data_IF_836242340040
#
_entry.id   IF_836242340040
#
_cell.length_a   1.000
_cell.length_b   1.000
_cell.length_c   1.000
_cell.angle_alpha   90.00
_cell.angle_beta   90.00
_cell.angle_gamma   90.00
#
_symmetry.space_group_name_H-M   'P 1'
#
loop_
_entity.id
_entity.type
_entity.pdbx_description
1 polymer ?
#
# COMPACT_ATOMS: atom_id res chain seq x y z
N UNK A 1 -17.32 10.79 21.48
CA UNK A 1 -16.29 9.74 20.73
C UNK A 1 -16.71 9.27 19.82
N UNK A 2 -16.42 9.57 18.17
CA UNK A 2 -16.51 8.82 17.10
C UNK A 2 -16.43 7.20 17.42
N UNK A 3 -17.24 6.57 17.10
CA UNK A 3 -16.64 4.81 17.32
C UNK A 3 -16.16 4.83 16.13
N UNK A 4 -14.12 4.74 15.93
CA UNK A 4 -13.65 4.19 14.79
C UNK A 4 -14.15 2.51 14.71
N UNK A 5 -14.50 2.71 13.22
CA UNK A 5 -15.58 1.12 12.35
C UNK A 5 -13.50 0.02 13.11
N UNK A 6 -14.50 -1.33 13.17
CA UNK A 6 -13.50 -2.28 13.36
C UNK A 6 -12.18 -2.44 11.97
N UNK A 7 -12.80 -2.72 11.01
CA UNK A 7 -11.76 -2.39 9.96
C UNK A 7 -10.80 -1.23 9.90
N UNK A 8 -10.90 -0.73 10.49
CA UNK A 8 -9.99 0.58 10.66
C UNK A 8 -8.80 0.51 10.78
N UNK A 9 -9.63 -0.07 12.67
CA UNK A 9 -8.87 -0.67 14.23
C UNK A 9 -8.03 -1.21 13.67
N UNK A 10 -8.25 -2.32 13.26
CA UNK A 10 -7.91 -3.56 12.44
C UNK A 10 -6.06 -3.67 11.13
N UNK A 11 -6.45 -2.08 10.65
CA UNK A 11 -5.62 -1.87 10.21
C UNK A 11 -4.61 -0.97 10.52
N UNK A 12 -4.92 -0.10 11.78
CA UNK A 12 -4.30 0.86 12.18
C UNK A 12 -3.41 0.03 13.02
N UNK A 13 -4.03 -1.03 14.30
CA UNK A 13 -3.34 -1.97 14.74
C UNK A 13 -1.64 -3.11 14.21
N UNK A 14 -2.60 -3.67 12.51
CA UNK A 14 -1.52 -3.94 12.36
C UNK A 14 -0.05 -3.27 11.49
N UNK A 15 -0.21 -2.26 11.16
CA UNK A 15 0.51 -1.53 10.41
C UNK A 15 1.42 -0.64 11.71
N UNK A 16 0.73 -0.43 12.84
CA UNK A 16 2.03 0.06 13.74
C UNK A 16 2.61 -1.19 14.21
N UNK A 17 1.70 -2.29 14.86
CA UNK A 17 2.80 -3.52 15.06
C UNK A 17 4.13 -3.91 13.97
N UNK A 18 3.69 -3.71 12.25
CA UNK A 18 4.09 -4.10 11.17
C UNK A 18 5.52 -3.26 11.26
N UNK A 19 5.61 -2.34 11.91
CA UNK A 19 6.45 -1.23 11.48
C UNK A 19 8.18 -1.32 12.25
N UNK A 20 7.91 -2.53 13.05
CA UNK A 20 9.14 -2.90 13.53
C UNK A 20 10.26 -3.95 12.50
N UNK A 21 9.52 -4.14 11.38
CA UNK A 21 9.99 -4.53 9.90
C UNK A 21 9.55 -3.98 8.88
N UNK A 22 9.00 -3.11 8.64
CA UNK A 22 8.16 -2.81 7.32
C UNK A 22 9.84 -2.27 6.64
N UNK A 23 10.19 -1.79 6.59
CA UNK A 23 11.17 -1.13 6.31
C UNK A 23 12.77 -2.27 5.63
N UNK A 24 12.45 -3.22 6.32
CA UNK A 24 13.49 -4.19 6.27
C UNK A 24 13.88 -4.88 4.62
N UNK A 25 15.03 -5.20 4.69
CA UNK A 25 15.56 -5.61 3.43
C UNK A 25 14.51 -6.15 2.32
N UNK A 26 14.17 -7.99 2.88
CA UNK A 26 12.76 -8.14 1.89
C UNK A 26 11.54 -7.40 1.88
N UNK A 27 11.87 -6.32 2.10
CA UNK A 27 10.53 -5.97 1.97
C UNK A 27 10.59 -4.57 0.96
N UNK A 28 11.90 -4.63 0.62
CA UNK A 28 12.29 -3.30 -0.79
C UNK A 28 11.17 -3.49 -1.69
N UNK A 29 10.09 -4.00 -1.74
CA UNK A 29 9.18 -3.88 -2.75
C UNK A 29 8.32 -2.44 -2.70
N UNK A 30 8.29 -2.60 -1.22
CA UNK A 30 7.23 -1.08 -0.85
C UNK A 30 7.61 0.14 -1.56
N UNK A 31 9.52 0.56 -1.73
CA UNK A 31 9.65 1.40 -1.80
C UNK A 31 9.95 1.30 -3.91
N UNK A 32 9.95 -0.01 -4.07
CA UNK A 32 10.28 -0.37 -5.62
C UNK A 32 9.21 0.63 -6.28
N UNK A 33 7.45 -0.35 -5.55
CA UNK A 33 6.67 0.00 -6.26
C UNK A 33 5.71 1.30 -5.98
N UNK A 34 6.42 1.81 -4.91
CA UNK A 34 6.12 3.93 -4.40
C UNK A 34 6.68 4.97 -5.32
N UNK A 35 8.00 4.30 -5.57
CA UNK A 35 8.71 4.82 -6.82
C UNK A 35 8.11 4.72 -8.22
N UNK A 36 8.10 3.42 -8.61
CA UNK A 36 7.38 3.14 -10.15
C UNK A 36 5.97 3.95 -10.10
N UNK A 37 4.93 4.00 -9.06
CA UNK A 37 4.24 4.93 -9.12
C UNK A 37 4.56 6.10 -9.52
N UNK A 38 5.56 6.90 -9.01
CA UNK A 38 5.73 8.25 -8.63
C UNK A 38 6.12 8.77 -10.57
N UNK A 39 7.36 7.60 -10.95
CA UNK A 39 7.88 7.85 -12.33
C UNK A 39 6.31 8.14 -13.56
N UNK A 40 5.40 7.38 -13.16
CA UNK A 40 4.44 7.22 -14.10
C UNK A 40 3.96 8.29 -13.86
N UNK A 41 3.83 9.45 -12.86
CA UNK A 41 3.29 10.70 -12.62
C UNK A 41 4.01 11.99 -13.80
N UNK A 42 2.79 12.62 -14.32
CA UNK A 42 3.65 13.94 -14.95
C UNK A 42 4.12 14.85 -13.92
N UNK A 43 4.18 14.44 -12.61
CA UNK A 43 4.63 15.84 -11.83
C UNK A 43 6.09 16.70 -11.92
N UNK A 44 5.44 18.03 -11.72
CA UNK A 44 6.31 19.42 -12.54
C UNK A 44 7.02 19.46 -11.05
N UNK A 45 8.16 20.24 -11.13
CA UNK A 45 8.32 21.01 -10.19
C UNK A 45 7.57 22.72 -9.33
N UNK A 46 6.84 22.32 -7.85
CA UNK A 46 6.48 23.32 -7.38
C UNK A 46 5.13 22.69 -7.58
N UNK A 47 4.45 21.44 -7.49
CA UNK A 47 3.29 20.37 -7.77
C UNK A 47 2.77 20.27 -6.14
N UNK A 48 0.90 20.45 -5.86
CA UNK A 48 1.02 20.18 -4.69
C UNK A 48 0.43 18.39 -4.92
N UNK A 49 0.78 17.68 -3.96
CA UNK A 49 0.26 15.80 -4.27
C UNK A 49 -0.08 15.51 -2.65
N UNK A 50 -0.89 14.60 -2.74
CA UNK A 50 -1.68 14.29 -1.81
C UNK A 50 -1.48 12.58 -1.73
N UNK A 51 -0.63 11.73 -0.81
CA UNK A 51 -0.07 10.35 -1.04
C UNK A 51 -1.13 9.99 0.14
N UNK A 52 -2.13 8.99 -0.48
CA UNK A 52 -2.97 8.43 1.10
C UNK A 52 -2.90 6.53 0.75
N UNK A 53 -2.47 6.86 2.21
CA UNK A 53 -2.45 5.34 3.17
C UNK A 53 -0.51 5.73 2.51
N UNK A 54 0.15 6.70 3.01
CA UNK A 54 1.49 6.64 2.19
C UNK A 54 2.05 5.85 3.38
N UNK A 55 1.59 4.99 4.70
CA UNK A 55 2.82 4.54 5.01
C UNK A 55 4.02 5.06 5.45
N UNK A 56 5.39 4.35 5.07
CA UNK A 56 6.56 4.90 5.87
C UNK A 56 7.14 5.87 4.64
N UNK A 57 6.21 6.33 3.73
CA UNK A 57 6.64 7.40 2.76
C UNK A 57 7.10 7.10 1.37
N UNK A 58 6.76 5.81 1.07
CA UNK A 58 7.20 4.86 -0.06
C UNK A 58 7.11 5.91 -1.63
N UNK A 59 5.99 6.35 -1.78
CA UNK A 59 6.03 6.82 -2.82
C UNK A 59 5.78 8.93 -2.11
N UNK A 60 5.16 9.48 -1.30
CA UNK A 60 5.58 10.36 -0.48
C UNK A 60 6.90 10.87 -0.77
N UNK A 61 7.74 10.71 -0.16
CA UNK A 61 9.18 10.82 -0.46
C UNK A 61 9.56 11.36 -1.38
N UNK A 62 9.70 10.04 -2.44
CA UNK A 62 9.78 10.51 -4.17
C UNK A 62 9.37 11.57 -4.76
N UNK A 63 7.77 11.71 -4.42
CA UNK A 63 7.04 12.76 -4.81
C UNK A 63 7.68 14.12 -4.04
N UNK A 64 7.81 13.96 -3.22
CA UNK A 64 8.39 15.77 -2.49
C UNK A 64 9.65 15.85 -3.07
N UNK A 65 10.69 14.80 -3.77
CA UNK A 65 12.34 14.99 -4.28
C UNK A 65 11.68 15.72 -5.44
N UNK A 66 10.60 14.94 -6.67
CA UNK A 66 10.27 15.19 -7.94
C UNK A 66 9.81 17.07 -7.83
N UNK A 67 9.23 17.25 -6.71
CA UNK A 67 8.06 18.50 -7.19
C UNK A 67 9.05 19.47 -6.89
N UNK A 68 10.02 19.25 -5.94
CA UNK A 68 11.07 20.28 -5.45
C UNK A 68 10.75 21.09 -4.42
N UNK A 69 11.60 22.33 -3.88
CA UNK A 69 11.32 22.76 -2.55
C UNK A 69 10.45 23.91 -3.13
N UNK A 70 9.56 24.15 -4.30
CA UNK A 70 8.75 25.10 -4.20
C UNK A 70 7.34 24.20 -4.36
N UNK A 71 7.41 23.16 -4.45
CA UNK A 71 6.02 22.23 -4.73
C UNK A 71 5.74 21.56 -2.78
N UNK A 72 4.78 20.81 -2.59
CA UNK A 72 4.29 20.55 -1.38
C UNK A 72 3.55 19.09 -1.73
N UNK A 73 4.20 17.97 -0.53
CA UNK A 73 3.70 16.90 -0.71
C UNK A 73 2.79 16.93 0.67
N UNK A 74 1.64 15.96 0.88
CA UNK A 74 0.84 15.41 1.66
C UNK A 74 0.80 14.09 2.21
N UNK A 75 1.45 13.58 2.90
CA UNK A 75 1.23 12.02 3.59
C UNK A 75 0.11 11.97 3.87
N UNK A 76 -0.84 11.05 4.69
CA UNK A 76 -1.72 10.42 4.81
C UNK A 76 -1.93 9.10 5.57
N UNK A 77 -1.74 8.59 6.71
CA UNK A 77 -2.13 6.92 7.37
C UNK A 77 -3.05 6.98 8.44
N UNK A 78 -3.61 5.48 8.64
CA UNK A 78 -3.50 5.85 9.96
C UNK A 78 -2.08 4.98 11.29
N UNK A 79 -1.68 4.36 10.69
CA UNK A 79 -0.53 3.76 11.18
C UNK A 79 0.69 4.86 11.71
N UNK A 80 0.46 6.06 12.61
CA UNK A 80 1.61 6.77 12.94
C UNK A 80 2.76 5.96 13.74
N UNK A 81 2.99 5.17 14.00
CA UNK A 81 4.65 4.10 13.81
C UNK A 81 4.70 4.20 12.50
N UNK A 82 4.38 4.33 11.48
CA UNK A 82 5.21 4.90 9.82
C UNK A 82 5.25 5.52 9.32
N UNK A 83 4.31 6.55 9.83
CA UNK A 83 4.50 8.04 9.77
C UNK A 83 5.61 8.58 10.38
N UNK A 84 5.80 7.89 12.13
CA UNK A 84 7.38 8.33 12.37
C UNK A 84 8.00 7.87 11.12
N UNK A 85 8.84 6.93 11.27
CA UNK A 85 9.61 6.45 9.89
C UNK A 85 9.70 7.32 9.08
N UNK A 86 8.53 7.86 8.24
CA UNK A 86 8.59 8.60 6.77
C UNK A 86 8.85 9.90 7.39
N UNK A 87 8.65 10.50 8.65
CA UNK A 87 9.16 11.76 8.85
C UNK A 87 10.50 11.85 9.16
N UNK A 88 11.75 10.49 10.11
CA UNK A 88 12.94 10.55 10.09
C UNK A 88 12.93 10.19 8.52
N UNK A 89 12.58 9.44 7.77
CA UNK A 89 13.55 9.53 6.15
C UNK A 89 13.39 10.42 5.93
N UNK A 90 12.48 11.61 5.58
CA UNK A 90 12.25 12.64 5.04
C UNK A 90 13.25 13.74 5.58
N UNK A 91 13.36 14.04 6.46
CA UNK A 91 14.46 14.82 7.97
C UNK A 91 16.11 14.25 7.35
N UNK A 92 16.27 12.71 7.16
CA UNK A 92 17.64 12.59 6.98
C UNK A 92 18.13 12.77 5.42
N UNK A 93 16.91 13.14 4.54
CA UNK A 93 16.72 13.68 3.25
C UNK A 93 17.11 15.00 2.87
N UNK A 94 16.59 15.74 4.20
CA UNK A 94 16.61 16.94 3.77
C UNK A 94 15.28 17.77 3.49
N UNK A 95 14.69 16.86 3.17
CA UNK A 95 13.08 17.35 2.72
C UNK A 95 12.60 17.97 3.76
N UNK A 96 11.98 19.39 2.80
CA UNK A 96 11.41 20.41 4.00
C UNK A 96 9.99 20.89 3.71
N UNK A 97 9.24 19.92 2.31
CA UNK A 97 8.67 20.07 1.20
C UNK A 97 7.72 18.84 1.94
N UNK A 98 7.92 18.13 2.70
CA UNK A 98 6.43 16.98 2.86
C UNK A 98 6.00 16.97 4.43
N UNK A 99 4.97 16.72 4.56
CA UNK A 99 4.23 16.67 5.81
C UNK A 99 3.60 14.93 5.75
N UNK A 100 3.46 14.48 7.15
CA UNK A 100 3.01 13.39 7.02
C UNK A 100 2.10 13.43 8.23
N UNK A 101 1.00 13.16 8.29
CA UNK A 101 -0.49 13.83 8.99
C UNK A 101 -1.29 11.86 9.45
N UNK A 102 -1.69 12.20 10.52
CA UNK A 102 -2.55 10.97 11.19
C UNK A 102 -3.83 10.74 10.29
N UNK A 103 -4.52 10.73 9.56
CA UNK A 103 -6.16 10.93 9.44
C UNK A 103 -6.31 9.42 8.81
N UNK A 104 -7.44 9.76 8.76
CA UNK A 104 -8.62 8.39 7.44
C UNK A 104 -9.02 8.90 6.15
N UNK A 105 -8.36 8.33 5.29
CA UNK A 105 -9.01 8.13 3.92
C UNK A 105 -9.92 8.34 3.56
N UNK A 106 -11.06 7.83 4.71
CA UNK A 106 -12.51 8.03 3.76
C UNK A 106 -13.25 9.57 4.51
N UNK A 107 -12.34 10.20 5.48
CA UNK A 107 -12.47 11.37 6.37
C UNK A 107 -11.43 12.35 5.80
N UNK A 108 -10.74 13.10 4.76
CA UNK A 108 -9.06 13.81 4.35
C UNK A 108 -9.72 15.12 4.52
N UNK A 109 -11.02 15.53 4.44
CA UNK A 109 -11.36 16.67 4.33
C UNK A 109 -11.10 17.73 3.65
N UNK A 110 -10.23 17.38 2.37
CA UNK A 110 -9.65 18.71 1.20
C UNK A 110 -10.46 18.80 0.63
N UNK A 111 -10.55 19.92 -0.15
CA UNK A 111 -11.58 20.55 -0.93
C UNK A 111 -11.29 20.24 -2.73
N UNK A 112 -12.40 20.75 -2.96
CA UNK A 112 -12.22 19.95 -4.76
C UNK A 112 -10.91 20.45 -5.45
N UNK A 113 -10.56 19.60 -6.50
CA UNK A 113 -9.40 20.12 -7.21
C UNK A 113 -8.10 20.76 -6.10
N UNK A 114 -8.34 20.35 -4.68
CA UNK A 114 -7.02 20.93 -4.31
C UNK A 114 -5.33 20.46 -4.68
N UNK A 115 -5.34 19.44 -5.60
CA UNK A 115 -3.82 18.84 -5.66
C UNK A 115 -3.66 18.50 -7.12
N UNK A 116 -2.46 18.78 -7.40
CA UNK A 116 -1.98 18.59 -8.70
C UNK A 116 -1.87 16.91 -9.08
N UNK A 117 -1.67 16.30 -8.25
CA UNK A 117 -2.04 14.26 -8.16
C UNK A 117 -2.40 14.13 -6.70
N UNK A 118 -3.04 13.19 -6.82
CA UNK A 118 -3.47 12.13 -5.53
C UNK A 118 -2.66 10.74 -5.68
N UNK A 119 -2.27 10.15 -5.09
CA UNK A 119 -1.99 8.57 -4.64
C UNK A 119 -2.38 7.87 -3.83
N UNK A 120 -2.44 6.50 -4.27
CA UNK A 120 -2.97 5.27 -3.43
C UNK A 120 -2.01 4.12 -4.15
N UNK A 121 -1.12 3.74 -3.03
CA UNK A 121 0.07 2.53 -3.24
C UNK A 121 -0.54 2.04 -1.86
N UNK A 122 -1.04 0.96 -2.28
CA UNK A 122 -1.59 -0.42 -1.68
C UNK A 122 -2.75 -0.14 -0.68
N UNK A 123 -3.32 0.71 -0.85
CA UNK A 123 -4.06 1.05 0.14
C UNK A 123 -5.74 1.19 0.07
N UNK A 124 -6.24 1.85 -1.13
CA UNK A 124 -7.36 1.94 -1.84
C UNK A 124 -8.51 0.88 -1.50
N UNK A 125 -7.86 -0.89 -1.15
CA UNK A 125 -8.69 -2.26 -0.60
C UNK A 125 -9.12 -2.32 0.70
N UNK A 126 -8.26 -1.00 1.58
CA UNK A 126 -8.77 -1.13 3.06
C UNK A 126 -9.96 -0.66 3.33
N UNK A 127 -10.60 0.07 2.49
CA UNK A 127 -12.21 0.56 2.70
C UNK A 127 -13.14 -0.09 2.48
N UNK A 128 -14.53 -0.65 2.73
CA UNK A 128 -15.44 -1.43 2.48
C UNK A 128 -15.78 -1.11 0.97
N UNK A 129 -16.48 0.47 0.41
CA UNK A 129 -16.74 1.15 -0.61
C UNK A 129 -15.36 1.36 -1.04
N UNK A 130 -14.95 0.62 -2.04
CA UNK A 130 -13.62 1.37 -3.08
C UNK A 130 -14.29 2.12 -4.10
N UNK A 131 -15.27 1.93 -4.64
CA UNK A 131 -16.32 3.24 -5.46
C UNK A 131 -16.33 3.98 -4.97
N UNK A 132 -16.97 4.71 -3.95
CA UNK A 132 -16.95 6.08 -2.97
C UNK A 132 -15.60 6.20 -2.77
N UNK A 133 -14.76 5.66 -2.25
CA UNK A 133 -13.25 5.99 -2.22
C UNK A 133 -12.37 6.35 -3.30
N UNK A 134 -12.72 5.68 -4.28
CA UNK A 134 -12.06 6.14 -5.52
C UNK A 134 -13.09 7.49 -6.47
N UNK A 135 -13.71 7.77 -6.32
CA UNK A 135 -14.58 8.93 -6.49
C UNK A 135 -13.70 10.06 -5.68
N UNK A 136 -13.68 9.80 -4.00
CA UNK A 136 -13.51 10.73 -3.07
C UNK A 136 -11.84 11.53 -3.74
N UNK A 137 -10.93 10.75 -3.65
CA UNK A 137 -9.63 10.77 -4.15
C UNK A 137 -9.79 11.81 -5.36
N UNK A 138 -10.55 11.26 -6.49
CA UNK A 138 -10.97 11.93 -8.20
C UNK A 138 -11.15 13.37 -7.84
N UNK A 139 -12.25 13.61 -6.85
CA UNK A 139 -12.79 15.16 -6.64
C UNK A 139 -11.66 15.85 -5.92
N UNK A 140 -10.36 15.29 -5.38
CA UNK A 140 -9.25 16.15 -4.77
C UNK A 140 -8.52 16.19 -6.03
N UNK A 141 -8.67 15.54 -7.19
CA UNK A 141 -7.81 16.14 -7.99
C UNK A 141 -8.45 17.26 -9.07
N UNK A 142 -7.41 18.54 -9.08
CA UNK A 142 -8.02 19.60 -10.23
C UNK A 142 -7.83 19.01 -11.71
N UNK A 143 -8.68 20.13 -12.22
CA UNK A 143 -8.58 20.20 -13.61
C UNK A 143 -7.34 19.70 -14.27
N UNK A 144 -7.11 18.80 -14.68
CA UNK A 144 -5.63 18.62 -15.68
C UNK A 144 -4.44 18.14 -14.93
N UNK A 145 -5.20 17.70 -13.28
CA UNK A 145 -4.21 16.85 -12.59
C UNK A 145 -4.30 15.44 -12.94
N UNK A 146 -3.78 14.10 -11.96
CA UNK A 146 -3.72 13.13 -11.90
C UNK A 146 -3.77 12.10 -10.82
N UNK A 147 -4.42 11.06 -11.04
CA UNK A 147 -4.59 10.45 -10.11
C UNK A 147 -3.99 9.04 -10.33
N UNK A 148 -3.21 8.25 -9.10
CA UNK A 148 -2.30 7.05 -9.29
C UNK A 148 -3.00 6.45 -8.42
N UNK A 149 -3.38 5.05 -8.77
CA UNK A 149 -4.14 3.98 -8.22
C UNK A 149 -2.95 2.61 -7.96
N UNK A 150 -2.15 2.05 -7.05
CA UNK A 150 -1.55 0.86 -7.19
C UNK A 150 -2.05 -0.47 -6.20
N UNK A 151 -1.83 -1.24 -7.01
CA UNK A 151 -2.55 -2.24 -6.23
C UNK A 151 -1.85 -3.72 -6.69
N UNK A 152 -1.85 -5.01 -5.91
CA UNK A 152 -1.60 -6.09 -5.96
C UNK A 152 -1.74 -6.72 -7.48
N UNK A 153 -1.18 -7.07 -8.11
CA UNK A 153 -1.33 -8.07 -9.22
C UNK A 153 -1.81 -9.54 -8.50
N UNK A 154 -2.37 -10.73 -9.42
CA UNK A 154 -2.50 -12.23 -9.27
C UNK A 154 -1.32 -12.97 -8.49
N UNK A 155 -1.07 -13.80 -7.48
CA UNK A 155 -0.19 -14.37 -6.75
C UNK A 155 0.83 -13.85 -5.97
N UNK A 156 -0.13 -12.63 -5.22
CA UNK A 156 0.94 -11.73 -4.22
C UNK A 156 1.28 -12.68 -3.33
N UNK A 157 2.32 -12.74 -3.58
CA UNK A 157 3.68 -13.19 -2.20
C UNK A 157 3.85 -14.84 -2.38
N UNK A 158 3.63 -15.33 -3.38
CA UNK A 158 3.33 -16.67 -3.73
C UNK A 158 5.23 -17.03 -4.12
N UNK A 159 5.17 -18.12 -3.58
CA UNK A 159 5.18 -19.56 -2.92
C UNK A 159 4.73 -19.62 -1.34
N UNK A 160 5.16 -18.17 -0.68
CA UNK A 160 4.96 -18.06 0.47
C UNK A 160 3.98 -17.66 1.25
N UNK A 161 3.08 -17.31 0.20
CA UNK A 161 1.32 -17.14 0.94
C UNK A 161 0.29 -18.53 1.07
N UNK A 162 0.94 -19.58 -0.02
CA UNK A 162 0.52 -20.76 -0.11
C UNK A 162 0.69 -21.40 1.10
N UNK A 163 2.03 -21.37 1.75
CA UNK A 163 2.97 -22.18 2.73
C UNK A 163 2.30 -21.22 4.22
N UNK A 164 2.33 -20.18 3.56
CA UNK A 164 1.87 -19.06 5.34
C UNK A 164 0.31 -19.45 5.50
N UNK A 165 -0.86 -19.29 4.50
CA UNK A 165 -2.06 -19.83 5.16
C UNK A 165 -2.17 -21.37 5.62
N UNK A 166 -1.17 -22.58 4.92
CA UNK A 166 -1.86 -23.85 4.92
C UNK A 166 -1.14 -23.99 6.51
N UNK A 167 0.11 -23.43 7.12
CA UNK A 167 0.25 -23.37 8.39
C UNK A 167 -0.81 -22.56 9.48
N UNK A 168 -1.33 -21.18 8.66
CA UNK A 168 -2.23 -20.81 10.07
C UNK A 168 -3.65 -22.05 9.97
N UNK A 169 -4.04 -22.80 8.84
CA UNK A 169 -5.10 -23.25 8.48
C UNK A 169 -4.84 -24.37 9.36
N UNK A 170 -3.92 -24.73 9.46
CA UNK A 170 -3.19 -26.05 10.72
C UNK A 170 -3.59 -25.80 11.81
N UNK A 171 -2.80 -24.51 12.80
CA UNK A 171 -2.65 -24.23 14.45
C UNK A 171 -3.64 -23.17 14.69
N UNK A 172 -4.30 -22.56 13.97
CA UNK A 172 -5.36 -21.52 14.17
C UNK A 172 -6.42 -21.83 12.96
N UNK A 173 -7.51 -22.35 12.44
CA UNK A 173 -8.30 -22.39 11.43
C UNK A 173 -9.24 -21.27 11.36
N UNK A 174 -9.16 -20.77 12.57
CA UNK A 174 -10.03 -19.87 13.12
C UNK A 174 -9.93 -18.61 12.92
N UNK A 175 -8.34 -18.32 12.40
CA UNK A 175 -7.52 -17.00 12.07
C UNK A 175 -7.58 -17.37 10.18
N UNK A 176 -8.07 -18.37 9.49
CA UNK A 176 -7.81 -18.54 8.18
C UNK A 176 -8.53 -17.98 7.28
N UNK A 177 -8.02 -16.93 6.65
CA UNK A 177 -9.36 -15.91 6.04
C UNK A 177 -9.51 -16.66 4.61
N UNK A 178 -10.99 -16.55 4.24
CA UNK A 178 -11.30 -17.33 2.75
C UNK A 178 -11.06 -15.86 1.92
N UNK A 179 -10.69 -14.68 2.20
CA UNK A 179 -10.99 -13.55 1.45
C UNK A 179 -9.97 -12.62 1.99
N UNK A 180 -9.31 -11.94 0.87
CA UNK A 180 -8.60 -10.65 1.29
C UNK A 180 -8.84 -9.53 0.76
N UNK A 181 -8.75 -8.40 1.48
CA UNK A 181 -9.47 -7.68 0.29
C UNK A 181 -8.84 -6.99 -0.37
N UNK A 182 -7.52 -7.21 -0.81
CA UNK A 182 -7.17 -6.78 -2.33
C UNK A 182 -7.21 -7.03 -3.28
N UNK A 183 -8.19 -9.08 -3.29
CA UNK A 183 -8.38 -10.01 -4.27
C UNK A 183 -9.81 -9.41 -5.38
N UNK A 184 -10.15 -8.18 -4.64
CA UNK A 184 -10.92 -7.66 -5.27
C UNK A 184 -10.75 -7.16 -6.56
N UNK A 185 -9.42 -6.36 -6.81
CA UNK A 185 -9.13 -5.23 -7.35
C UNK A 185 -7.53 -6.11 -7.83
N UNK A 186 -7.29 -7.58 -8.28
CA UNK A 186 -5.90 -8.24 -8.73
C UNK A 186 -5.53 -8.38 -10.06
N UNK A 187 -6.51 -7.76 -11.15
CA UNK A 187 -6.64 -7.68 -12.44
C UNK A 187 -6.60 -6.27 -13.05
N UNK A 188 -5.92 -6.17 -14.16
CA UNK A 188 -6.38 -4.40 -14.88
C UNK A 188 -7.73 -4.36 -15.04
N UNK A 189 -8.59 -5.32 -15.41
CA UNK A 189 -9.88 -5.92 -16.29
C UNK A 189 -10.69 -5.46 -14.57
N UNK A 190 -10.31 -5.54 -13.19
CA UNK A 190 -11.13 -5.09 -12.14
C UNK A 190 -10.68 -3.67 -11.80
N UNK A 191 -9.24 -3.41 -11.81
CA UNK A 191 -9.00 -2.13 -11.49
C UNK A 191 -9.68 -1.00 -12.95
N UNK A 192 -10.09 -1.65 -13.58
CA UNK A 192 -10.22 -0.85 -14.95
C UNK A 192 -11.79 -0.05 -14.47
N UNK A 193 -12.91 -1.85 -14.03
CA UNK A 193 -14.20 -1.52 -13.37
C UNK A 193 -14.22 -0.73 -12.76
N UNK A 194 -13.44 -1.17 -11.12
CA UNK A 194 -13.06 0.21 -10.14
C UNK A 194 -13.54 1.78 -10.65
N UNK A 195 -12.47 1.86 -11.76
CA UNK A 195 -12.43 3.44 -11.82
C UNK A 195 -13.64 4.02 -13.23
N UNK A 196 -14.15 3.09 -14.07
CA UNK A 196 -15.36 3.59 -14.41
C UNK A 196 -16.61 3.65 -13.57
N UNK A 197 -16.76 2.66 -12.56
CA UNK A 197 -17.89 2.63 -11.35
C UNK A 197 -18.08 3.77 -10.67
N UNK A 198 -16.77 4.52 -10.64
CA UNK A 198 -16.16 5.83 -9.91
C UNK A 198 -16.41 7.19 -10.69
N UNK A 199 -16.43 6.86 -11.97
CA UNK A 199 -16.66 8.19 -12.60
C UNK A 199 -15.38 8.74 -12.88
N UNK A 200 -14.39 7.65 -13.06
CA UNK A 200 -13.17 8.79 -13.33
C UNK A 200 -12.82 8.54 -14.85
N UNK A 201 -13.58 7.65 -15.87
CA UNK A 201 -13.02 6.89 -17.32
C UNK A 201 -11.92 6.90 -17.38
N UNK A 202 -11.33 7.10 -18.86
CA UNK A 202 -10.11 6.44 -19.17
C UNK A 202 -9.04 6.43 -17.94
N UNK A 203 -8.24 5.00 -17.80
CA UNK A 203 -6.83 5.30 -17.06
C UNK A 203 -6.06 4.85 -18.07
N UNK A 204 -4.28 4.94 -18.32
CA UNK A 204 -3.35 4.09 -18.01
C UNK A 204 -3.73 3.29 -16.91
N UNK A 205 -3.48 1.79 -17.84
CA UNK A 205 -3.25 0.58 -16.45
C UNK A 205 -2.40 -0.21 -17.13
N UNK A 206 -1.18 -0.20 -16.10
CA UNK A 206 -0.19 -1.40 -16.51
C UNK A 206 -0.02 -1.93 -15.54
N UNK A 207 -0.02 -3.87 -15.86
CA UNK A 207 0.44 -4.48 -14.85
C UNK A 207 2.05 -5.29 -15.41
N UNK A 208 2.58 -5.21 -13.79
CA UNK A 208 3.96 -5.28 -14.26
C UNK A 208 4.25 -6.79 -13.30
N UNK A 209 4.76 -8.15 -13.82
CA UNK A 209 5.05 -8.98 -13.07
C UNK A 209 6.91 -8.45 -12.32
N UNK A 210 6.22 -9.16 -10.66
CA UNK A 210 7.64 -8.79 -9.81
C UNK A 210 8.18 -9.57 -8.94
N UNK A 211 9.28 -9.57 -8.73
CA UNK A 211 9.84 -10.37 -7.65
C UNK A 211 10.57 -9.76 -6.70
N UNK A 212 10.47 -10.32 -5.16
CA UNK A 212 11.43 -10.41 -4.39
C UNK A 212 12.21 -11.27 -3.76
N UNK A 213 13.24 -10.94 -4.14
CA UNK A 213 14.10 -12.19 -3.46
C UNK A 213 14.17 -12.59 -2.16
N UNK A 214 14.04 -13.78 -1.99
CA UNK A 214 14.88 -13.92 -0.35
C UNK A 214 16.21 -14.94 -0.33
N UNK A 215 16.90 -14.50 0.73
CA UNK A 215 18.33 -15.00 0.57
C UNK A 215 18.37 -16.48 1.39
N UNK A 216 17.27 -16.39 2.24
CA UNK A 216 16.81 -17.95 3.24
C UNK A 216 15.57 -17.76 3.69
N UNK A 217 14.70 -18.82 4.18
CA UNK A 217 13.63 -18.63 4.21
C UNK A 217 12.98 -17.57 5.64
N UNK A 218 13.90 -17.27 6.35
CA UNK A 218 13.65 -16.32 7.43
C UNK A 218 13.61 -14.89 6.43
N UNK A 219 13.90 -14.63 5.42
CA UNK A 219 13.49 -13.36 5.09
C UNK A 219 11.95 -13.38 4.81
N UNK A 220 11.28 -14.48 4.34
CA UNK A 220 10.05 -14.60 4.16
C UNK A 220 9.34 -14.40 5.26
N UNK A 221 9.63 -15.43 6.45
CA UNK A 221 9.22 -14.48 8.15
C UNK A 221 9.49 -12.93 8.35
N UNK A 222 10.63 -12.16 7.94
CA UNK A 222 10.40 -10.89 8.00
C UNK A 222 8.85 -10.32 7.03
N UNK A 223 8.89 -10.93 5.76
CA UNK A 223 7.65 -10.44 4.86
C UNK A 223 6.54 -10.52 5.70
N UNK A 224 5.91 -11.55 6.79
CA UNK A 224 5.37 -11.90 7.33
C UNK A 224 4.70 -10.69 7.99
N UNK A 225 6.37 -10.55 9.28
CA UNK A 225 6.23 -9.80 10.05
C UNK A 225 5.75 -8.27 10.06
N UNK A 226 6.34 -7.58 8.56
CA UNK A 226 6.45 -6.64 7.86
C UNK A 226 5.47 -6.14 7.29
N UNK A 227 4.13 -6.95 6.65
CA UNK A 227 3.05 -6.70 5.79
C UNK A 227 1.73 -7.02 6.88
N UNK A 228 0.26 -7.23 6.06
CA UNK A 228 -0.58 -7.32 6.50
C UNK A 228 -0.53 -8.57 7.13
N UNK A 229 0.32 -9.50 6.81
CA UNK A 229 0.07 -11.20 7.75
C UNK A 229 0.66 -10.78 8.92
N UNK A 230 1.00 -9.65 9.85
CA UNK A 230 1.31 -9.16 11.34
C UNK A 230 0.00 -9.43 11.85
N UNK A 231 -1.13 -8.85 11.79
CA UNK A 231 -2.54 -9.10 12.33
C UNK A 231 -2.77 -10.57 12.42
N UNK A 232 -2.17 -11.70 11.74
CA UNK A 232 -2.81 -12.68 12.53
C UNK A 232 -1.49 -13.21 13.01
N UNK A 233 -0.66 -12.82 13.37
CA UNK A 233 0.37 -13.00 13.66
C UNK A 233 -0.10 -12.43 15.30
N UNK A 234 -0.65 -11.44 15.83
CA UNK A 234 -1.00 -10.55 17.05
C UNK A 234 -2.29 -11.14 17.76
N UNK A 235 -2.65 -12.01 17.11
CA UNK A 235 -4.14 -13.12 17.87
C UNK A 235 -3.03 -14.73 17.89
N UNK A 236 -2.05 -15.16 17.76
CA UNK A 236 -1.65 -16.04 18.57
C UNK A 236 -0.86 -15.89 19.56
N UNK A 237 -0.51 -16.91 20.13
CA UNK A 237 0.23 -16.72 21.71
C UNK A 237 1.98 -17.48 20.87
N UNK A 238 2.77 -17.68 21.82
CA UNK A 238 3.94 -17.23 21.24
C UNK A 238 4.70 -19.20 21.00
N UNK A 239 3.40 -19.95 21.67
CA UNK A 239 3.89 -21.33 21.06
C UNK A 239 3.28 -21.53 19.80
N UNK A 240 2.22 -21.11 19.37
CA UNK A 240 1.92 -21.25 17.95
C UNK A 240 2.51 -20.40 17.32
N UNK A 241 2.64 -19.15 16.93
CA UNK A 241 3.58 -18.06 16.52
C UNK A 241 5.01 -19.07 15.68
N UNK A 242 5.72 -19.84 17.22
CA UNK A 242 6.88 -20.88 16.51
C UNK A 242 6.63 -22.13 16.04
N UNK A 243 5.12 -22.62 15.96
CA UNK A 243 4.93 -23.67 15.28
C UNK A 243 4.27 -23.11 13.95
N UNK A 244 3.90 -22.23 13.47
CA UNK A 244 3.56 -21.80 12.20
C UNK A 244 5.17 -21.41 11.40
N UNK A 245 5.65 -20.22 11.98
CA UNK A 245 6.76 -20.01 11.85
C UNK A 245 7.70 -21.24 11.06
N UNK A 246 8.22 -21.97 11.80
CA UNK A 246 8.97 -23.58 11.90
C UNK A 246 8.23 -24.09 10.67
N UNK A 247 6.81 -24.37 10.96
CA UNK A 247 6.02 -24.77 9.41
C UNK A 247 6.72 -24.27 8.03
N UNK A 248 6.10 -23.11 8.25
CA UNK A 248 6.98 -21.92 6.77
C UNK A 248 8.38 -21.98 6.36
N UNK A 249 9.31 -21.92 7.40
CA UNK A 249 10.27 -22.07 6.89
C UNK A 249 11.04 -23.31 6.49
N UNK A 250 10.31 -24.26 7.19
CA UNK A 250 10.47 -25.90 6.80
C UNK A 250 9.92 -26.14 5.35
N UNK A 251 8.85 -25.85 4.84
CA UNK A 251 8.39 -25.65 3.34
C UNK A 251 8.84 -24.78 2.56
N UNK A 252 9.11 -23.80 2.45
CA UNK A 252 10.15 -22.85 1.82
C UNK A 252 11.43 -23.33 1.51
N UNK A 253 12.21 -23.99 2.81
CA UNK A 253 13.23 -24.58 2.38
C UNK A 253 12.98 -25.56 1.38
N UNK A 254 12.36 -26.49 2.02
CA UNK A 254 12.55 -27.99 1.02
C UNK A 254 12.18 -27.62 -0.85
N UNK A 255 11.25 -26.85 -0.78
CA UNK A 255 10.80 -26.40 -2.05
C UNK A 255 11.82 -25.43 -2.75
N UNK A 256 12.82 -24.92 -1.60
CA UNK A 256 13.83 -24.47 -2.73
C UNK A 256 13.95 -22.81 -3.08
N UNK A 257 12.58 -22.15 -2.29
CA UNK A 257 12.12 -21.09 -2.21
C UNK A 257 12.96 -20.07 -2.68
N UNK A 258 13.43 -19.49 -3.58
CA UNK A 258 14.63 -18.16 -3.87
C UNK A 258 13.76 -16.65 -4.11
N UNK A 259 12.27 -16.52 -3.99
CA UNK A 259 11.66 -15.28 -4.16
C UNK A 259 10.78 -15.71 -3.48
N UNK A 260 9.94 -14.48 -3.88
CA UNK A 260 8.07 -14.48 -3.93
C UNK A 260 7.66 -13.50 -5.11
N UNK A 261 6.34 -13.70 -5.47
CA UNK A 261 5.82 -13.00 -6.12
C UNK A 261 5.28 -12.10 -6.04
N UNK A 262 5.21 -10.88 -6.46
CA UNK A 262 5.25 -9.19 -6.42
C UNK A 262 4.79 -8.31 -7.14
N UNK A 263 3.74 -9.27 -8.23
CA UNK A 263 3.22 -8.97 -9.25
C UNK A 263 2.58 -7.46 -8.66
N UNK A 264 2.12 -6.51 -9.64
CA UNK A 264 1.67 -5.21 -9.47
C UNK A 264 1.15 -4.59 -10.31
N UNK A 265 -0.58 -4.04 -10.15
CA UNK A 265 -1.04 -3.15 -11.50
C UNK A 265 -0.73 -1.97 -11.17
N UNK A 266 -0.47 -1.06 -12.19
CA UNK A 266 -0.24 0.43 -11.61
C UNK A 266 -1.42 1.46 -12.97
N UNK A 267 -2.14 1.64 -11.88
CA UNK A 267 -3.21 2.73 -12.69
C UNK A 267 -3.12 4.35 -12.54
N UNK A 268 -2.79 5.31 -13.85
CA UNK A 268 -2.68 6.66 -14.13
C UNK A 268 -3.98 6.61 -15.15
N UNK A 269 -5.05 8.18 -14.17
CA UNK A 269 -5.87 8.73 -15.08
C UNK A 269 -5.73 10.52 -15.30
N UNK A 270 -5.72 11.04 -15.73
CA UNK A 270 -5.64 12.11 -16.53
C UNK A 270 -6.80 13.17 -16.20
N UNK A 271 -7.17 13.61 -15.43
CA UNK A 271 -8.94 14.76 -15.06
C UNK A 271 -8.71 15.55 -16.94
N UNK A 272 -9.59 15.57 -17.02
CA UNK A 272 -9.74 17.02 -18.17
C UNK A 272 -9.62 18.15 -17.41
N UNK A 273 -9.22 18.73 -18.60
CA UNK A 273 -9.57 20.41 -18.71
C UNK A 273 -10.57 20.91 -19.25
N UNK A 274 -11.84 21.35 -17.63
CA UNK A 274 -12.92 21.75 -18.17
C UNK A 274 -12.62 22.96 -19.54
N UNK A 275 -12.90 22.58 -20.60
CA UNK A 275 -12.85 24.02 -21.66
C UNK A 275 -14.02 24.56 -21.24
N UNK A 276 -14.31 25.78 -20.83
CA UNK A 276 -15.19 26.48 -20.08
C UNK A 276 -15.87 27.22 -21.80
#
# INVERSE_FOLDING_TARGET
MKVVEPAKLKAATTYNAAADHFDDGPLGFWDRYGHGTIERLALSPGSTVLDVGCGSGASAIPAAQKVGSDGHVIGVDLAERLLAMARAKAAAQGLQNVEFRVGDMETLGFPDGAFDAVICVFAIFFVPDMVKQARELWRMVRPGGQLAITTWGPRMFEPGSAAWWAAVKRYRPDLASAFNPWERIITPQAVNQLLIDSGIGEAQITAVSGQQALRSPDDWWTVVLGSGYRWTIEQMDHETIESVRNENLKTLGANGSKFIETNVIYAVANKPIRIR
#
